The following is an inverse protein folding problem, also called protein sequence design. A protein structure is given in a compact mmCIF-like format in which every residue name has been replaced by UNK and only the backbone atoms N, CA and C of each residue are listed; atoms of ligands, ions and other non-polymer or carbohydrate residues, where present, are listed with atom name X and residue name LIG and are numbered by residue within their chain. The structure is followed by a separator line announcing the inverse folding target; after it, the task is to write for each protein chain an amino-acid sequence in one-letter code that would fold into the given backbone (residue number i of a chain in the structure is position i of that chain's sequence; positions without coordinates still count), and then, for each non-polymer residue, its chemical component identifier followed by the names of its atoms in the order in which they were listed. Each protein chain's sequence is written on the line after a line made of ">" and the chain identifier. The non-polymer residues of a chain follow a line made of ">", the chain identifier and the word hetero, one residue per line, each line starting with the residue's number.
data_IF_433253100780
#
_entry.id   IF_433253100780
#
_cell.length_a   1.000
_cell.length_b   1.000
_cell.length_c   1.000
_cell.angle_alpha   90.00
_cell.angle_beta   90.00
_cell.angle_gamma   90.00
#
_symmetry.space_group_name_H-M   'P 1'
#
loop_
_entity.id
_entity.type
_entity.pdbx_description
1 polymer ?
#
# COMPACT_ATOMS: atom_id res chain seq x y z
N UNK A 1 -14.77 14.36 6.85
CA UNK A 1 -15.31 13.02 6.66
C UNK A 1 -16.46 13.08 7.31
N UNK A 2 -17.73 12.07 6.56
CA UNK A 2 -18.89 11.64 7.02
C UNK A 2 -19.07 10.27 6.63
N UNK A 3 -19.88 9.46 7.45
CA UNK A 3 -20.49 8.27 7.20
C UNK A 3 -21.21 8.12 6.15
N UNK A 4 -21.05 6.90 5.27
CA UNK A 4 -22.08 6.91 3.65
C UNK A 4 -23.30 7.28 4.16
N UNK A 5 -23.88 7.54 4.76
CA UNK A 5 -25.43 7.49 5.15
C UNK A 5 -25.82 8.72 4.87
N UNK A 6 -24.55 9.69 5.56
CA UNK A 6 -25.03 11.02 5.22
C UNK A 6 -24.80 11.62 3.44
N UNK A 7 -23.93 10.56 2.89
CA UNK A 7 -24.18 10.81 1.63
C UNK A 7 -25.36 11.28 0.48
N UNK A 8 -25.54 12.50 -0.44
CA UNK A 8 -26.61 12.83 -1.00
C UNK A 8 -26.92 11.10 -2.17
N UNK A 9 -27.81 11.34 -2.62
CA UNK A 9 -28.15 10.17 -2.96
C UNK A 9 -27.78 10.45 -4.89
N UNK A 10 -27.63 11.52 -5.08
CA UNK A 10 -27.02 11.80 -6.30
C UNK A 10 -25.89 13.55 -6.27
N UNK A 11 -25.05 13.05 -6.37
CA UNK A 11 -23.58 14.50 -6.58
C UNK A 11 -22.79 14.17 -7.66
N UNK A 12 -22.12 15.28 -8.07
CA UNK A 12 -21.24 15.35 -9.01
C UNK A 12 -20.01 16.21 -8.65
N UNK A 13 -18.70 15.50 -8.86
CA UNK A 13 -17.42 16.03 -8.50
C UNK A 13 -16.28 15.86 -9.66
N UNK A 14 -15.65 16.44 -9.48
CA UNK A 14 -14.45 16.82 -10.43
C UNK A 14 -13.74 15.74 -10.74
N UNK A 15 -13.44 14.98 -9.98
CA UNK A 15 -12.77 13.92 -9.35
C UNK A 15 -13.17 12.64 -8.34
N UNK A 16 -13.48 11.67 -8.76
CA UNK A 16 -13.62 10.59 -7.69
C UNK A 16 -12.53 9.52 -7.29
N UNK A 17 -11.95 9.39 -6.61
CA UNK A 17 -11.54 8.48 -5.99
C UNK A 17 -12.25 7.57 -5.25
N UNK A 18 -12.62 6.17 -5.84
CA UNK A 18 -12.23 5.18 -5.13
C UNK A 18 -11.33 4.40 -4.51
N UNK A 19 -11.48 4.28 -2.46
CA UNK A 19 -10.67 3.99 -2.05
C UNK A 19 -9.85 4.62 -1.54
N UNK A 20 -10.20 5.55 -0.19
CA UNK A 20 -9.22 6.46 0.78
C UNK A 20 -8.19 5.41 1.13
N UNK A 21 -7.49 5.07 0.59
CA UNK A 21 -6.18 3.94 1.12
C UNK A 21 -4.70 4.82 0.93
N UNK A 22 -3.89 4.10 0.59
CA UNK A 22 -2.14 4.66 1.29
C UNK A 22 -2.00 5.60 0.09
N UNK A 23 -2.29 5.22 -1.30
CA UNK A 23 -2.05 6.59 -2.12
C UNK A 23 -3.28 7.77 -2.53
N UNK A 24 -4.72 7.05 -2.42
CA UNK A 24 -5.77 7.88 -2.55
C UNK A 24 -5.92 9.02 -1.59
N UNK A 25 -5.51 9.21 -0.47
CA UNK A 25 -5.33 10.32 0.51
C UNK A 25 -4.56 11.04 0.39
N UNK A 26 -3.25 10.79 0.17
CA UNK A 26 -2.18 11.62 -1.00
C UNK A 26 -2.79 12.27 -2.42
N UNK A 27 -3.32 11.39 -2.63
CA UNK A 27 -4.04 11.88 -4.06
C UNK A 27 -5.53 12.89 -4.08
N UNK A 28 -6.00 12.96 -2.90
CA UNK A 28 -7.44 13.33 -3.02
C UNK A 28 -6.81 14.88 -2.54
N UNK A 29 -6.30 14.46 -1.40
CA UNK A 29 -5.50 15.96 -0.93
C UNK A 29 -4.75 16.99 -1.58
N UNK A 30 -4.25 16.15 -2.65
CA UNK A 30 -3.61 17.08 -4.13
C UNK A 30 -4.64 17.09 -4.69
N UNK A 31 -5.62 16.95 -5.31
CA UNK A 31 -6.61 17.17 -6.01
C UNK A 31 -7.24 18.05 -5.70
N UNK A 32 -8.02 18.25 -4.10
CA UNK A 32 -8.77 19.32 -3.73
C UNK A 32 -7.70 20.64 -3.89
N UNK A 33 -7.13 20.81 -3.91
CA UNK A 33 -6.83 21.98 -4.46
C UNK A 33 -7.33 22.89 -5.42
N UNK A 34 -7.40 22.42 -6.74
CA UNK A 34 -7.84 22.97 -7.70
C UNK A 34 -9.50 22.54 -7.95
N UNK A 35 -10.09 21.62 -7.71
CA UNK A 35 -10.67 20.79 -8.30
C UNK A 35 -11.80 19.99 -7.15
N UNK A 36 -13.25 19.54 -7.51
CA UNK A 36 -13.96 18.89 -6.41
C UNK A 36 -13.84 17.79 -6.52
N UNK A 37 -13.36 16.93 -5.18
CA UNK A 37 -12.99 15.81 -4.92
C UNK A 37 -13.92 15.29 -4.09
N UNK A 38 -14.21 13.66 -4.97
CA UNK A 38 -14.94 12.47 -3.42
C UNK A 38 -14.23 11.44 -3.48
N UNK A 39 -14.48 10.94 -2.16
CA UNK A 39 -13.08 10.31 -1.59
C UNK A 39 -14.33 9.00 -1.40
N UNK A 40 -14.45 7.75 -1.98
CA UNK A 40 -15.40 6.65 -1.18
C UNK A 40 -14.24 5.83 -0.75
N UNK A 41 -14.42 5.21 0.46
CA UNK A 41 -13.98 4.40 1.42
C UNK A 41 -14.87 3.18 1.97
N UNK A 42 -14.75 1.73 1.92
CA UNK A 42 -15.33 0.96 2.18
C UNK A 42 -15.39 0.95 3.36
N UNK A 43 -14.24 1.25 4.64
CA UNK A 43 -13.95 0.84 5.58
C UNK A 43 -14.51 2.01 6.46
N UNK A 44 -14.03 1.70 8.21
CA UNK A 44 -14.48 3.12 9.04
C UNK A 44 -13.28 3.92 9.16
N UNK A 45 -13.24 4.80 10.21
CA UNK A 45 -11.83 5.26 10.45
C UNK A 45 -11.04 4.91 11.45
N UNK A 46 -9.59 5.58 11.54
CA UNK A 46 -8.58 4.97 12.47
C UNK A 46 -8.75 5.91 13.33
N UNK A 47 -9.62 7.08 13.07
CA UNK A 47 -9.79 8.32 14.42
C UNK A 47 -10.85 7.42 15.32
N UNK A 48 -11.59 6.88 15.16
CA UNK A 48 -12.93 6.35 16.18
C UNK A 48 -11.97 5.77 17.26
N UNK A 49 -10.61 4.89 16.98
CA UNK A 49 -10.09 3.93 17.84
C UNK A 49 -8.53 4.99 18.00
N UNK A 50 -8.12 5.59 17.93
CA UNK A 50 -6.50 5.31 18.00
C UNK A 50 -5.22 4.96 18.57
N UNK A 51 -6.20 4.68 19.96
CA UNK A 51 -4.80 3.46 20.19
C UNK A 51 -4.45 2.43 19.67
N UNK A 52 -5.58 1.92 19.13
CA UNK A 52 -5.52 0.86 18.22
C UNK A 52 -4.20 0.45 16.93
N UNK A 53 -4.04 1.94 16.48
CA UNK A 53 -3.10 1.65 15.87
C UNK A 53 -1.73 2.36 16.34
N UNK A 54 -1.72 2.38 17.41
CA UNK A 54 -0.33 2.51 18.16
C UNK A 54 0.67 1.17 18.37
N UNK A 55 1.73 1.20 18.27
CA UNK A 55 2.79 1.03 18.15
C UNK A 55 2.84 -0.81 18.71
N UNK A 56 1.97 -0.47 20.32
CA UNK A 56 1.99 -1.85 21.38
C UNK A 56 0.81 -2.57 20.97
N UNK A 57 -0.28 -2.02 19.72
CA UNK A 57 -1.57 -2.58 19.53
C UNK A 57 -1.35 -3.14 18.40
N UNK A 58 0.14 -2.99 17.13
CA UNK A 58 0.51 -3.47 16.10
C UNK A 58 -0.38 -5.07 16.03
N UNK A 59 0.34 -6.00 16.50
CA UNK A 59 0.26 -7.04 16.53
C UNK A 59 -1.83 -7.87 16.87
N UNK A 60 -2.07 -7.05 17.82
CA UNK A 60 -3.38 -6.98 17.99
C UNK A 60 -4.65 -6.84 17.20
N UNK A 61 -4.19 -5.54 16.57
CA UNK A 61 -4.82 -4.89 15.47
C UNK A 61 -4.93 -5.83 13.65
N UNK A 62 -3.53 -5.86 13.38
CA UNK A 62 -3.52 -6.79 12.45
C UNK A 62 -4.10 -8.58 12.41
N UNK A 63 -4.32 -9.14 13.57
CA UNK A 63 -4.65 -9.88 13.73
C UNK A 63 -5.98 -9.76 14.33
N UNK A 64 -7.24 -8.83 14.12
CA UNK A 64 -8.53 -9.02 14.54
C UNK A 64 -8.95 -9.36 13.60
N UNK A 65 -9.86 -10.69 13.35
CA UNK A 65 -10.45 -10.77 11.89
C UNK A 65 -12.05 -10.94 12.46
N UNK A 66 -12.71 -9.48 12.97
CA UNK A 66 -14.04 -9.48 12.93
C UNK A 66 -14.43 -8.93 12.25
N UNK A 67 -16.12 -9.50 11.41
CA UNK A 67 -16.45 -8.48 10.70
C UNK A 67 -16.34 -7.10 10.62
N UNK A 68 -16.27 -6.75 11.70
CA UNK A 68 -15.82 -5.45 10.83
C UNK A 68 -14.45 -4.49 11.35
N UNK A 69 -13.56 -5.20 11.37
CA UNK A 69 -12.12 -5.19 11.69
C UNK A 69 -11.82 -4.54 10.36
N UNK A 70 -10.96 -3.24 11.12
CA UNK A 70 -9.82 -2.91 9.88
C UNK A 70 -9.05 -3.96 8.84
N UNK A 71 -8.63 -5.19 9.78
CA UNK A 71 -7.80 -5.74 8.98
C UNK A 71 -8.69 -7.49 8.50
N UNK A 72 -8.85 -7.42 7.19
CA UNK A 72 -9.76 -8.23 6.59
C UNK A 72 -8.39 -9.32 6.23
N UNK A 73 -8.80 -10.71 6.85
CA UNK A 73 -8.42 -11.75 6.40
C UNK A 73 -8.83 -12.26 5.12
N UNK A 74 -7.40 -13.08 4.64
CA UNK A 74 -7.88 -13.97 3.46
C UNK A 74 -6.58 -14.93 3.12
N UNK A 75 -7.02 -15.88 2.72
CA UNK A 75 -6.37 -17.23 2.67
C UNK A 75 -5.64 -16.87 0.57
N UNK A 76 -4.74 -16.70 0.38
CA UNK A 76 -4.13 -17.23 -0.99
C UNK A 76 -4.72 -18.59 -1.27
N UNK A 77 -4.74 -19.01 -2.94
CA UNK A 77 -4.67 -20.24 -3.48
C UNK A 77 -3.10 -21.00 -2.86
N UNK A 78 -2.45 -20.78 -2.24
CA UNK A 78 -0.93 -21.00 -2.38
C UNK A 78 -1.44 -22.01 -0.93
N UNK A 79 -2.47 -21.56 0.02
CA UNK A 79 -2.57 -21.73 1.51
C UNK A 79 -1.73 -20.65 2.54
N UNK A 80 -1.29 -19.65 1.43
CA UNK A 80 -0.86 -18.80 2.74
C UNK A 80 -1.43 -17.55 2.97
N UNK A 81 -1.69 -17.54 4.46
CA UNK A 81 -2.65 -16.64 5.48
C UNK A 81 -2.11 -14.93 5.01
N UNK A 82 -3.15 -14.15 5.00
CA UNK A 82 -2.76 -12.95 4.26
C UNK A 82 -4.03 -11.40 4.82
N UNK A 83 -3.59 -10.40 4.84
CA UNK A 83 -4.85 -9.62 5.21
C UNK A 83 -4.67 -8.16 4.36
N UNK A 84 -6.04 -7.63 4.02
CA UNK A 84 -5.81 -6.55 3.38
C UNK A 84 -6.36 -5.67 4.44
N UNK A 85 -6.06 -4.16 4.27
CA UNK A 85 -6.93 -3.24 5.15
C UNK A 85 -8.06 -2.99 4.71
N UNK A 86 -9.44 -2.55 5.23
CA UNK A 86 -10.56 -1.90 4.92
C UNK A 86 -10.70 -0.90 6.48
N UNK A 87 -9.79 0.38 5.83
CA UNK A 87 -10.33 1.57 6.86
C UNK A 87 -9.79 2.60 6.02
N UNK A 88 -10.02 4.05 6.01
CA UNK A 88 -9.11 5.11 5.61
C UNK A 88 -8.23 4.86 6.22
N UNK A 89 -6.80 5.61 4.85
CA UNK A 89 -5.38 5.16 5.23
C UNK A 89 -5.06 3.74 4.70
N UNK A 90 -6.20 3.29 4.67
CA UNK A 90 -5.45 1.53 4.13
C UNK A 90 -4.57 0.84 5.03
N UNK A 91 -3.49 0.20 4.18
CA UNK A 91 -2.46 -0.45 5.09
C UNK A 91 -1.67 0.18 5.78
N UNK A 92 -1.26 1.64 5.70
CA UNK A 92 -0.75 2.22 6.72
C UNK A 92 -1.09 2.33 8.12
N UNK A 93 -2.70 1.70 8.33
CA UNK A 93 -2.85 2.21 9.57
C UNK A 93 -3.09 0.55 9.98
N UNK A 94 -2.16 -0.57 9.13
CA UNK A 94 -2.27 -1.72 10.04
C UNK A 94 -0.69 -2.49 9.44
N UNK A 95 0.09 -1.73 9.06
CA UNK A 95 1.09 -2.33 8.70
C UNK A 95 2.54 -2.33 10.31
N UNK A 96 3.46 -2.46 9.50
CA UNK A 96 4.62 -2.55 10.95
C UNK A 96 5.17 -1.21 11.04
N UNK A 97 4.91 -0.36 9.84
CA UNK A 97 5.39 0.98 10.05
C UNK A 97 6.82 1.60 9.29
N UNK A 98 7.52 0.89 8.99
CA UNK A 98 8.61 0.82 8.05
C UNK A 98 8.04 1.60 7.04
N UNK A 99 9.34 3.10 6.82
CA UNK A 99 9.31 4.37 5.95
C UNK A 99 10.91 3.85 5.08
N UNK A 100 11.00 3.58 3.58
CA UNK A 100 11.45 3.80 3.21
C UNK A 100 11.11 4.19 1.58
N UNK A 101 12.27 4.99 0.70
CA UNK A 101 11.90 5.26 -0.38
C UNK A 101 12.38 4.42 -1.19
N UNK A 102 12.17 4.56 -2.57
CA UNK A 102 11.66 4.04 -3.78
C UNK A 102 13.45 3.44 -4.12
N UNK A 103 13.93 2.55 -4.39
CA UNK A 103 16.14 2.75 -5.32
C UNK A 103 15.47 3.66 -6.30
N UNK A 104 16.57 4.40 -6.55
CA UNK A 104 16.89 4.80 -7.97
C UNK A 104 16.40 4.70 -9.08
N UNK A 105 17.16 3.44 -8.95
CA UNK A 105 16.77 2.45 -10.36
C UNK A 105 15.33 2.27 -10.16
N UNK A 106 14.91 1.78 -9.97
CA UNK A 106 13.42 2.29 -9.62
C UNK A 106 12.25 3.11 -10.06
N UNK A 107 13.24 4.42 -9.46
CA UNK A 107 12.19 5.93 -10.07
C UNK A 107 12.73 5.98 -11.59
N UNK A 108 14.10 5.51 -12.06
CA UNK A 108 14.29 5.60 -13.31
C UNK A 108 13.78 4.74 -14.01
N UNK A 109 13.62 3.46 -13.80
CA UNK A 109 12.49 2.59 -14.81
C UNK A 109 11.13 2.99 -14.65
N UNK A 110 10.58 3.58 -14.35
CA UNK A 110 9.19 3.88 -13.83
C UNK A 110 9.29 4.93 -14.59
N UNK A 111 10.30 6.11 -15.17
CA UNK A 111 10.26 6.94 -16.00
C UNK A 111 9.28 7.69 -15.45
N UNK A 112 9.92 8.24 -13.71
CA UNK A 112 9.31 9.35 -13.13
C UNK A 112 10.28 10.43 -12.77
N UNK A 113 10.32 11.85 -13.00
CA UNK A 113 10.66 13.07 -12.98
C UNK A 113 11.08 12.86 -11.38
N UNK A 114 12.96 12.89 -11.51
CA UNK A 114 13.76 12.81 -9.82
C UNK A 114 13.29 13.92 -8.95
N UNK A 115 12.86 15.14 -9.98
CA UNK A 115 12.89 16.54 -8.33
C UNK A 115 11.17 16.37 -8.25
N UNK A 116 10.26 16.02 -8.97
CA UNK A 116 9.24 15.68 -8.92
C UNK A 116 8.92 14.44 -7.37
N UNK A 117 9.57 13.68 -7.61
CA UNK A 117 9.31 12.75 -7.09
C UNK A 117 10.12 12.78 -5.57
N UNK A 118 11.24 13.76 -5.78
CA UNK A 118 12.13 14.42 -4.12
C UNK A 118 11.08 14.29 -3.58
N UNK A 119 10.35 15.83 -4.07
CA UNK A 119 9.48 17.12 -3.95
C UNK A 119 8.41 16.11 -3.23
N UNK A 120 7.72 15.05 -3.73
CA UNK A 120 6.40 14.63 -3.34
C UNK A 120 6.79 13.48 -2.10
N UNK A 121 7.97 12.90 -2.13
CA UNK A 121 8.80 12.41 -0.88
C UNK A 121 8.59 13.05 0.40
N UNK A 122 9.38 14.27 0.42
CA UNK A 122 9.71 15.30 1.35
C UNK A 122 8.01 15.98 1.58
N UNK A 123 7.46 16.18 0.82
CA UNK A 123 5.75 16.37 1.41
C UNK A 123 5.02 15.59 2.15
N UNK A 124 4.80 14.34 1.89
CA UNK A 124 4.72 12.82 3.15
C UNK A 124 5.89 13.24 3.85
N UNK A 125 6.74 13.49 3.89
CA UNK A 125 7.79 12.99 5.10
C UNK A 125 7.64 14.11 6.52
N UNK A 126 7.51 15.10 5.64
CA UNK A 126 7.31 16.32 6.33
C UNK A 126 5.85 16.13 7.50
N UNK A 127 4.71 15.58 7.12
CA UNK A 127 3.99 15.08 8.03
C UNK A 127 4.05 13.88 8.93
N UNK A 128 4.40 12.49 8.29
CA UNK A 128 4.19 11.21 8.96
C UNK A 128 5.73 10.59 9.31
N UNK A 129 6.26 10.87 8.46
CA UNK A 129 7.69 10.52 8.44
C UNK A 129 9.01 10.67 9.44
N UNK A 130 9.38 10.00 10.46
CA UNK A 130 10.59 10.05 11.90
C UNK A 130 11.42 9.13 11.46
N UNK A 131 12.69 9.40 12.19
CA UNK A 131 13.63 9.17 12.94
C UNK A 131 13.11 8.34 13.79
N UNK A 132 13.31 6.69 13.96
CA UNK A 132 12.80 5.94 15.18
C UNK A 132 14.06 5.73 16.47
N UNK A 133 13.53 5.33 17.14
CA UNK A 133 14.53 5.75 18.68
C UNK A 133 15.33 4.13 18.12
N UNK A 134 16.72 3.99 18.58
CA UNK A 134 17.37 2.45 18.46
C UNK A 134 17.36 2.39 19.60
N UNK A 135 16.59 0.95 20.02
CA UNK A 135 16.80 0.30 20.89
C UNK A 135 17.65 -0.87 21.01
N UNK A 136 17.99 -1.50 22.28
CA UNK A 136 18.80 -3.22 22.50
C UNK A 136 18.81 -3.68 21.38
N UNK A 137 17.56 -4.28 21.21
CA UNK A 137 17.36 -5.37 19.85
C UNK A 137 17.79 -4.64 18.76
N UNK A 138 17.54 -3.41 18.14
CA UNK A 138 17.73 -3.27 16.75
C UNK A 138 19.30 -3.11 16.85
N UNK A 139 19.73 -1.92 18.11
CA UNK A 139 21.54 -2.00 18.06
C UNK A 139 21.63 -3.71 17.71
N UNK A 140 21.90 -4.60 18.42
CA UNK A 140 22.07 -5.63 18.09
C UNK A 140 21.85 -6.31 17.17
N UNK A 141 20.71 -6.09 15.79
CA UNK A 141 20.14 -6.60 14.79
C UNK A 141 21.10 -5.91 13.85
N UNK A 142 21.18 -4.49 14.16
CA UNK A 142 22.51 -3.73 12.67
C UNK A 142 23.34 -4.02 13.09
N UNK A 143 24.33 -4.49 14.27
CA UNK A 143 25.63 -4.56 14.60
C UNK A 143 25.70 -6.32 14.17
N UNK A 144 24.80 -7.11 14.81
CA UNK A 144 25.11 -8.64 13.70
C UNK A 144 25.16 -8.46 12.57
N UNK A 145 23.86 -7.58 11.79
CA UNK A 145 24.17 -7.57 10.15
C UNK A 145 25.83 -6.97 9.19
N UNK A 146 26.43 -6.40 10.82
CA UNK A 146 27.55 -6.02 9.99
C UNK A 146 28.62 -6.81 10.20
N UNK A 147 28.86 -7.49 11.17
CA UNK A 147 29.19 -8.86 11.92
C UNK A 147 29.10 -10.14 10.63
N UNK A 148 28.21 -10.23 9.74
CA UNK A 148 27.73 -10.92 9.56
C UNK A 148 27.96 -10.98 7.71
N UNK A 149 28.07 -9.05 7.74
CA UNK A 149 29.01 -8.92 6.29
C UNK A 149 27.97 -8.09 5.35
N UNK A 150 27.30 -7.76 5.76
CA UNK A 150 25.89 -6.18 5.50
C UNK A 150 26.36 -5.45 5.11
N UNK A 151 27.69 -5.16 4.71
CA UNK A 151 28.17 -3.38 4.43
C UNK A 151 27.84 -2.82 3.40
N UNK A 152 28.11 -1.50 3.87
CA UNK A 152 28.46 -0.53 4.70
C UNK A 152 27.30 -0.15 5.71
N UNK A 153 27.92 0.48 6.75
CA UNK A 153 26.70 1.26 7.32
C UNK A 153 26.20 2.44 7.04
N UNK A 154 25.30 2.61 6.47
CA UNK A 154 24.16 3.89 6.01
C UNK A 154 23.96 4.90 6.71
N UNK A 155 24.18 4.61 8.05
CA UNK A 155 23.47 5.54 9.24
C UNK A 155 21.87 5.88 9.30
N UNK A 156 21.63 6.73 9.11
CA UNK A 156 20.16 6.70 8.94
C UNK A 156 19.90 6.89 7.75
N UNK A 157 18.73 6.75 6.99
CA UNK A 157 18.53 7.28 5.68
C UNK A 157 17.02 6.76 5.29
N UNK A 158 16.17 7.06 4.55
CA UNK A 158 14.47 7.16 3.81
C UNK A 158 15.07 6.34 2.59
N UNK A 159 16.44 6.60 1.97
CA UNK A 159 16.82 6.15 0.60
C UNK A 159 16.43 4.43 0.95
N UNK A 160 16.05 3.76 -0.30
CA UNK A 160 16.72 2.13 -0.43
C UNK A 160 18.13 1.86 -1.02
N UNK A 161 18.69 1.56 -0.44
CA UNK A 161 20.39 1.42 -0.41
C UNK A 161 20.62 -0.04 0.06
N UNK A 162 21.78 -0.22 -0.53
CA UNK A 162 22.72 -1.56 -0.20
C UNK A 162 23.80 -1.68 0.96
N UNK A 163 23.72 -2.81 1.91
CA UNK A 163 24.08 -2.57 3.35
C UNK A 163 23.21 -2.28 4.39
N UNK A 164 23.55 -1.78 5.51
CA UNK A 164 22.86 -2.10 6.57
C UNK A 164 22.52 -0.73 7.12
N UNK A 165 21.31 0.02 7.48
CA UNK A 165 20.95 1.11 7.85
C UNK A 165 19.90 1.25 8.92
N UNK A 166 19.48 2.31 9.55
CA UNK A 166 18.63 2.69 10.36
C UNK A 166 17.25 3.38 8.94
N UNK A 167 16.23 2.85 8.92
CA UNK A 167 15.44 3.13 8.19
C UNK A 167 14.20 4.14 8.81
N UNK A 168 13.32 4.71 8.10
CA UNK A 168 12.30 5.80 8.74
C UNK A 168 11.07 5.13 9.49
N UNK A 169 10.20 5.55 10.49
CA UNK A 169 9.02 5.19 10.82
C UNK A 169 7.80 5.97 10.43
N UNK A 170 6.64 5.23 10.74
CA UNK A 170 5.65 6.45 10.35
C UNK A 170 4.84 6.70 12.33
N UNK A 171 5.74 5.43 12.92
CA UNK A 171 5.52 5.84 14.35
C UNK A 171 6.30 6.79 14.93
N UNK A 172 5.75 7.94 15.71
CA UNK A 172 6.75 9.17 16.17
C UNK A 172 7.51 8.60 17.33
N UNK A 173 7.86 9.62 18.39
CA UNK A 173 8.48 9.27 19.29
C UNK A 173 8.17 8.63 20.45
N UNK A 174 6.87 8.72 20.72
CA UNK A 174 5.85 8.37 21.59
C UNK A 174 5.11 6.64 21.49
N UNK A 175 5.53 6.54 20.38
CA UNK A 175 4.69 5.22 19.64
C UNK A 175 3.31 5.47 19.27
N UNK A 176 3.14 7.00 18.80
CA UNK A 176 1.82 6.91 17.78
C UNK A 176 1.67 6.84 16.51
N UNK A 177 1.28 5.94 15.58
CA UNK A 177 0.82 5.99 14.59
C UNK A 177 0.51 7.25 13.80
N UNK A 178 1.22 7.56 12.72
CA UNK A 178 0.39 8.78 11.48
C UNK A 178 0.69 7.87 10.11
N UNK A 179 -0.41 7.97 9.71
CA UNK A 179 -1.36 6.84 8.89
C UNK A 179 -1.62 8.26 7.51
N UNK A 180 -1.60 7.53 6.60
CA UNK A 180 -1.81 8.11 4.97
C UNK A 180 -2.76 8.61 5.18
N UNK A 181 -4.03 8.41 5.73
CA UNK A 181 -5.33 9.41 6.53
C UNK A 181 -4.95 11.05 6.84
N UNK A 182 -3.92 10.69 7.48
CA UNK A 182 -2.88 12.58 8.50
C UNK A 182 -2.89 13.17 7.02
N UNK A 183 -2.83 13.04 5.92
CA UNK A 183 -2.29 13.49 4.80
C UNK A 183 -3.64 14.07 4.16
N UNK A 184 -4.89 13.96 4.68
CA UNK A 184 -5.69 14.63 4.27
C UNK A 184 -6.12 16.27 4.74
N UNK A 185 -5.25 16.58 6.06
CA UNK A 185 -5.27 17.52 6.94
C UNK A 185 -4.71 18.38 5.63
N UNK A 186 -4.01 18.05 4.38
CA UNK A 186 -3.74 19.21 3.76
C UNK A 186 -4.68 19.34 2.24
N UNK A 187 -5.74 18.68 2.70
CA UNK A 187 -6.89 18.78 1.51
C UNK A 187 -7.45 20.17 1.91
N UNK A 188 -8.59 20.98 0.48
CA UNK A 188 -9.05 22.09 0.71
C UNK A 188 -10.85 21.20 1.33
N UNK A 189 -11.18 21.54 2.59
CA UNK A 189 -12.54 21.56 3.01
C UNK A 189 -13.51 21.62 2.60
N UNK A 190 -13.35 22.72 1.62
CA UNK A 190 -15.02 22.98 0.69
C UNK A 190 -15.14 22.12 -0.54
N UNK A 191 -13.61 21.57 -1.01
CA UNK A 191 -13.52 20.95 -2.11
C UNK A 191 -13.74 19.59 -1.85
N UNK A 192 -13.26 19.07 -0.64
CA UNK A 192 -13.13 17.49 -0.50
C UNK A 192 -14.33 17.01 0.04
N UNK A 193 -15.04 15.97 -0.24
CA UNK A 193 -16.00 15.01 -0.01
C UNK A 193 -15.03 13.51 0.66
N UNK A 194 -15.33 12.86 2.21
CA UNK A 194 -14.77 12.10 1.93
C UNK A 194 -16.33 10.91 2.82
N UNK A 195 -16.38 9.70 2.35
CA UNK A 195 -17.67 9.67 2.68
C UNK A 195 -16.62 7.44 2.97
N UNK A 196 -16.87 7.07 4.19
CA UNK A 196 -16.84 6.01 4.62
C UNK A 196 -17.50 5.29 5.17
N UNK A 197 -17.35 3.80 5.50
CA UNK A 197 -18.52 2.75 4.99
C UNK A 197 -19.19 2.68 3.51
N UNK A 198 -18.43 3.43 2.39
CA UNK A 198 -19.08 3.67 1.17
C UNK A 198 -18.70 2.36 -0.10
N UNK A 199 -19.34 1.50 0.02
CA UNK A 199 -18.89 0.50 -0.56
C UNK A 199 -18.70 0.32 -2.33
N UNK A 200 -18.33 0.75 -3.02
CA UNK A 200 -18.09 0.88 -4.40
C UNK A 200 -18.39 -0.59 -5.01
N UNK A 201 -19.29 -0.12 -6.12
CA UNK A 201 -20.56 -1.64 -6.68
C UNK A 201 -20.11 -1.72 -8.12
N UNK A 202 -19.79 -0.58 -8.69
CA UNK A 202 -20.05 -0.64 -10.48
C UNK A 202 -19.43 0.82 -10.82
N UNK A 203 -18.60 0.61 -11.70
CA UNK A 203 -18.05 1.91 -12.26
C UNK A 203 -19.00 1.87 -13.88
N UNK A 204 -19.63 3.57 -14.08
CA UNK A 204 -20.66 3.66 -15.22
C UNK A 204 -19.99 4.24 -16.51
N UNK A 205 -20.04 3.56 -17.45
CA UNK A 205 -19.80 3.69 -18.43
C UNK A 205 -20.82 4.61 -19.90
N UNK A 206 -20.28 4.85 -20.16
CA UNK A 206 -20.87 5.44 -21.79
C UNK A 206 -20.02 5.23 -23.31
N UNK A 207 -20.61 4.65 -24.16
CA UNK A 207 -20.69 4.40 -25.53
C UNK A 207 -20.70 5.75 -26.22
N UNK A 208 -21.89 6.28 -26.11
CA UNK A 208 -22.37 7.29 -26.53
C UNK A 208 -21.74 8.54 -27.30
N UNK A 209 -21.34 8.34 -28.85
CA UNK A 209 -20.61 9.46 -29.46
C UNK A 209 -19.29 9.41 -29.08
N UNK A 210 -18.58 8.38 -29.01
CA UNK A 210 -17.33 7.79 -28.82
C UNK A 210 -16.69 6.75 -29.32
N UNK A 211 -15.56 6.67 -30.06
CA UNK A 211 -15.04 5.24 -30.38
C UNK A 211 -14.68 4.47 -29.16
N UNK A 212 -14.36 5.06 -27.65
CA UNK A 212 -13.92 3.93 -26.82
C UNK A 212 -15.13 4.46 -25.44
N UNK A 213 -15.24 3.65 -24.89
CA UNK A 213 -16.04 3.54 -23.25
C UNK A 213 -15.29 4.99 -22.57
N UNK A 214 -16.26 5.42 -21.79
CA UNK A 214 -15.47 6.70 -21.11
C UNK A 214 -16.72 6.36 -19.43
N UNK A 215 -15.31 6.09 -19.06
CA UNK A 215 -16.16 6.17 -17.46
C UNK A 215 -16.58 7.73 -16.67
N UNK A 216 -18.20 7.50 -16.05
CA UNK A 216 -17.89 8.47 -16.14
C UNK A 216 -19.02 9.26 -14.54
N UNK A 217 -18.73 7.81 -13.50
CA UNK A 217 -19.40 7.82 -12.30
C UNK A 217 -19.11 6.63 -12.07
N UNK A 218 -19.75 6.35 -10.73
CA UNK A 218 -19.83 4.98 -9.73
C UNK A 218 -21.21 5.41 -9.19
N UNK A 219 -21.57 4.03 -9.26
CA UNK A 219 -22.66 3.57 -7.82
C UNK A 219 -21.87 3.13 -6.77
N UNK A 220 -22.37 3.21 -5.41
CA UNK A 220 -21.59 3.07 -4.30
C UNK A 220 -22.66 2.81 -3.48
N UNK A 221 -22.78 1.79 -2.18
CA UNK A 221 -23.87 1.59 -1.39
C UNK A 221 -23.28 2.14 0.28
N UNK A 222 -24.34 2.69 1.09
CA UNK A 222 -24.08 2.92 2.39
C UNK A 222 -23.96 1.56 3.48
N UNK A 223 -23.82 1.87 4.51
CA UNK A 223 -24.03 0.61 6.06
C UNK A 223 -25.53 0.26 5.68
N UNK A 224 -26.48 1.16 5.37
CA UNK A 224 -28.13 1.10 5.46
C UNK A 224 -28.48 0.15 4.05
N UNK A 225 -27.46 0.12 3.35
CA UNK A 225 -27.85 -0.66 1.63
C UNK A 225 -28.16 0.20 1.15
N UNK A 226 -28.27 1.43 1.23
CA UNK A 226 -28.82 2.50 -0.04
C UNK A 226 -27.85 2.70 -1.16
N UNK A 227 -28.60 2.49 -2.29
CA UNK A 227 -27.56 2.91 -3.02
C UNK A 227 -27.50 4.45 -3.59
N UNK A 228 -26.11 5.24 -3.60
CA UNK A 228 -25.92 6.54 -4.14
C UNK A 228 -25.00 6.32 -5.36
N UNK A 229 -25.24 7.30 -6.46
CA UNK A 229 -24.57 7.96 -7.34
C UNK A 229 -23.60 8.51 -7.69
N UNK A 230 -22.59 8.86 -7.74
CA UNK A 230 -21.70 9.90 -7.98
C UNK A 230 -21.30 10.01 -9.46
N UNK A 231 -21.46 11.13 -10.18
CA UNK A 231 -21.02 11.46 -11.85
C UNK A 231 -19.78 12.52 -11.55
N UNK A 232 -19.07 12.10 -12.49
CA UNK A 232 -17.86 13.14 -12.98
C UNK A 232 -19.11 14.53 -13.39
N UNK A 233 -18.25 15.80 -13.06
CA UNK A 233 -18.81 17.03 -13.41
C UNK A 233 -18.71 17.29 -14.81
N UNK A 234 -19.68 18.25 -15.87
CA UNK A 234 -19.41 18.28 -16.93
C UNK A 234 -17.91 19.23 -17.30
N UNK A 235 -16.89 18.12 -17.59
CA UNK A 235 -15.71 18.64 -18.14
C UNK A 235 -14.99 17.56 -18.72
N UNK A 236 -14.17 17.96 -19.64
CA UNK A 236 -12.93 16.56 -20.26
C UNK A 236 -12.14 16.49 -19.54
N UNK A 237 -11.74 17.40 -18.58
CA UNK A 237 -10.69 16.22 -18.08
C UNK A 237 -10.59 15.92 -16.45
N UNK A 238 -12.28 15.34 -16.31
CA UNK A 238 -12.66 14.79 -15.44
C UNK A 238 -12.29 13.17 -15.36
N UNK A 239 -11.70 12.59 -14.30
CA UNK A 239 -12.05 11.25 -13.79
C UNK A 239 -12.41 10.93 -12.95
N UNK A 240 -12.79 9.42 -13.06
CA UNK A 240 -12.58 8.23 -11.89
C UNK A 240 -11.01 7.54 -11.68
N UNK A 241 -10.56 7.76 -10.82
CA UNK A 241 -9.50 6.89 -10.40
C UNK A 241 -9.56 5.83 -9.13
N UNK A 242 -9.32 4.93 -9.41
CA UNK A 242 -8.82 3.61 -8.39
C UNK A 242 -7.77 3.66 -8.08
N UNK A 243 -8.05 3.66 -6.20
CA UNK A 243 -6.56 3.18 -5.57
C UNK A 243 -7.37 2.49 -4.00
N UNK A 244 -7.93 1.12 -4.48
CA UNK A 244 -8.18 0.41 -3.42
C UNK A 244 -7.35 -0.96 -3.32
N UNK A 245 -6.20 -0.63 -3.56
CA UNK A 245 -5.22 -1.21 -3.88
C UNK A 245 -4.67 -2.48 -4.68
N UNK A 246 -3.98 -3.47 -4.67
CA UNK A 246 -3.52 -4.42 -4.98
C UNK A 246 -4.89 -5.97 -5.72
N UNK A 247 -5.69 -5.71 -4.62
CA UNK A 247 -6.88 -6.37 -5.13
C UNK A 247 -8.09 -5.69 -5.26
N UNK A 248 -8.61 -5.10 -4.21
CA UNK A 248 -9.36 -4.40 -5.17
C UNK A 248 -9.42 -3.40 -6.12
N UNK A 249 -8.36 -2.86 -6.68
CA UNK A 249 -8.73 -2.00 -8.25
C UNK A 249 -8.10 -2.95 -9.25
N UNK A 250 -8.29 -3.93 -9.29
CA UNK A 250 -8.10 -5.15 -10.48
C UNK A 250 -9.49 -5.88 -9.97
N UNK A 251 -10.15 -6.00 -9.11
CA UNK A 251 -11.08 -6.90 -8.55
C UNK A 251 -12.91 -5.83 -9.13
N UNK A 252 -12.44 -4.34 -9.11
CA UNK A 252 -13.37 -3.39 -9.83
C UNK A 252 -13.42 -3.39 -11.60
N UNK A 253 -12.50 -3.53 -11.81
CA UNK A 253 -11.99 -3.53 -13.22
C UNK A 253 -12.87 -4.97 -13.94
N UNK A 254 -12.57 -5.78 -13.07
CA UNK A 254 -13.10 -7.19 -13.27
C UNK A 254 -14.69 -7.20 -13.01
N UNK A 255 -15.17 -6.58 -12.54
CA UNK A 255 -17.12 -6.22 -12.11
C UNK A 255 -17.31 -7.43 -10.83
N UNK A 256 -15.90 -8.40 -10.17
CA UNK A 256 -16.53 -8.58 -9.38
C UNK A 256 -16.80 -8.33 -7.80
N UNK A 257 -17.68 -9.18 -7.13
CA UNK A 257 -18.32 -8.88 -5.98
C UNK A 257 -17.58 -8.11 -4.56
N UNK A 258 -18.39 -8.49 -3.54
CA UNK A 258 -17.42 -7.86 -2.56
C UNK A 258 -16.84 -8.41 -1.71
N UNK A 259 -16.75 -9.89 -1.38
CA UNK A 259 -15.55 -10.59 -0.91
C UNK A 259 -14.28 -10.55 -1.49
N UNK A 260 -13.81 -11.11 -0.93
CA UNK A 260 -11.82 -11.06 -1.14
C UNK A 260 -12.14 -12.19 -2.66
N UNK A 261 -11.45 -11.53 -3.82
CA UNK A 261 -11.44 -12.38 -4.80
C UNK A 261 -10.17 -13.76 -4.71
N UNK A 262 -10.25 -14.75 -5.28
CA UNK A 262 -9.67 -15.55 -5.53
C UNK A 262 -8.46 -15.34 -5.91
N UNK A 263 -6.62 -15.34 -5.03
CA UNK A 263 -5.48 -15.19 -5.31
C UNK A 263 -4.35 -15.70 -4.74
N UNK A 264 -3.59 -16.21 -6.30
CA UNK A 264 -2.74 -17.44 -6.69
C UNK A 264 -1.21 -16.21 -6.31
N UNK A 265 -0.19 -16.44 -5.77
CA UNK A 265 0.77 -15.44 -5.96
C UNK A 265 2.16 -16.50 -6.27
N UNK A 266 1.58 -17.89 -6.45
CA UNK A 266 2.79 -18.92 -7.33
C UNK A 266 4.13 -18.56 -5.97
N UNK A 267 4.01 -18.59 -4.62
CA UNK A 267 5.46 -18.82 -4.10
C UNK A 267 6.46 -19.60 -4.20
N UNK A 268 7.29 -19.33 -4.72
CA UNK A 268 8.96 -19.92 -4.87
C UNK A 268 8.54 -20.58 -6.46
N UNK A 269 7.84 -20.50 -7.20
CA UNK A 269 7.70 -20.95 -8.61
C UNK A 269 9.02 -20.42 -9.48
N UNK A 270 9.50 -19.27 -9.14
CA UNK A 270 10.89 -18.72 -9.56
C UNK A 270 11.98 -19.39 -9.40
N UNK A 271 12.68 -19.97 -9.70
CA UNK A 271 14.01 -20.69 -8.59
C UNK A 271 14.92 -19.74 -7.85
N UNK A 272 14.69 -18.78 -8.69
CA UNK A 272 15.61 -17.37 -7.84
C UNK A 272 15.00 -16.80 -6.64
N UNK A 273 13.57 -17.31 -6.51
CA UNK A 273 13.32 -16.55 -4.98
C UNK A 273 13.54 -17.62 -4.13
N UNK A 274 13.39 -18.77 -4.40
CA UNK A 274 13.72 -19.95 -3.48
C UNK A 274 15.32 -19.67 -3.44
N UNK A 275 16.24 -19.36 -4.14
CA UNK A 275 17.42 -19.45 -3.49
C UNK A 275 17.87 -17.92 -2.65
N UNK A 276 17.10 -16.78 -2.96
CA UNK A 276 17.31 -15.97 -1.92
C UNK A 276 16.41 -16.16 -0.69
N UNK A 277 16.03 -16.73 -0.81
CA UNK A 277 15.14 -16.86 0.63
C UNK A 277 16.31 -18.02 1.31
N UNK A 278 17.06 -18.90 0.60
CA UNK A 278 18.45 -19.40 1.76
C UNK A 278 19.50 -19.00 1.84
N UNK A 279 19.74 -17.84 1.00
CA UNK A 279 20.36 -17.24 1.56
C UNK A 279 19.79 -15.50 2.68
N UNK A 280 18.93 -15.66 2.63
CA UNK A 280 18.40 -14.45 3.54
C UNK A 280 18.09 -15.07 5.00
N UNK A 281 17.83 -16.47 5.14
CA UNK A 281 17.91 -17.45 6.41
C UNK A 281 19.52 -17.88 6.66
N UNK A 282 20.14 -18.03 5.94
CA UNK A 282 21.90 -17.95 6.33
C UNK A 282 22.16 -16.76 6.93
N UNK A 283 21.83 -15.23 6.15
CA UNK A 283 22.01 -14.37 6.58
C UNK A 283 21.95 -14.20 8.08
N UNK A 284 20.55 -14.48 8.07
CA UNK A 284 19.82 -14.63 9.98
C UNK A 284 20.56 -15.67 10.18
N UNK A 285 20.92 -16.73 9.75
CA UNK A 285 21.68 -17.56 10.96
C UNK A 285 23.05 -16.83 11.40
N UNK A 286 23.57 -16.32 10.30
CA UNK A 286 24.95 -15.77 10.70
C UNK A 286 25.05 -14.54 12.29
N UNK A 287 23.62 -13.46 11.71
CA UNK A 287 23.12 -12.48 12.71
C UNK A 287 23.04 -13.04 13.93
N UNK A 288 22.08 -14.30 13.99
CA UNK A 288 21.67 -14.91 15.50
C UNK A 288 23.49 -16.00 16.07
N UNK A 289 24.28 -15.60 15.36
CA UNK A 289 24.93 -15.98 16.21
C UNK A 289 26.20 -15.24 16.32
N UNK A 290 26.19 -13.61 16.11
CA UNK A 290 26.87 -13.19 16.21
C UNK A 290 27.25 -12.49 17.67
N UNK A 291 28.34 -11.95 18.16
CA UNK A 291 28.63 -11.24 19.25
C UNK A 291 27.49 -10.52 19.58
N UNK A 292 27.52 -9.50 18.82
CA UNK A 292 26.26 -8.38 19.23
C UNK A 292 25.15 -9.06 19.30
N UNK A 293 24.45 -10.31 18.96
CA UNK A 293 23.15 -10.51 19.20
C UNK A 293 23.59 -11.37 20.35
N UNK A 294 24.16 -11.39 20.39
CA UNK A 294 24.69 -12.84 21.77
C UNK A 294 23.83 -12.75 23.53
N UNK A 295 23.17 -11.59 23.38
CA UNK A 295 22.76 -10.98 25.07
C UNK A 295 21.31 -11.51 24.54
N UNK A 296 20.65 -11.61 23.86
CA UNK A 296 19.45 -11.74 22.88
C UNK A 296 18.79 -12.80 23.02
N UNK A 297 19.62 -13.76 22.61
CA UNK A 297 19.74 -15.65 22.11
C UNK A 297 19.95 -15.95 23.94
N UNK A 298 19.21 -17.28 24.03
CA UNK A 298 19.09 -18.38 24.85
C UNK A 298 20.15 -19.20 25.23
N UNK A 299 21.06 -19.32 26.11
CA UNK A 299 22.39 -19.98 26.63
C UNK A 299 22.43 -21.47 25.57
N UNK A 300 20.95 -22.34 25.74
CA UNK A 300 20.48 -23.41 25.27
C UNK A 300 20.28 -23.51 23.52
N UNK A 301 19.76 -22.25 22.69
CA UNK A 301 19.47 -21.76 21.72
C UNK A 301 20.12 -22.79 20.52
N UNK A 302 19.83 -23.95 20.30
CA UNK A 302 20.37 -24.10 18.72
C UNK A 302 19.52 -23.69 17.17
N UNK A 303 20.51 -23.60 16.40
CA UNK A 303 19.99 -23.19 15.20
C UNK A 303 18.84 -24.45 14.70
N UNK A 304 18.87 -25.66 14.65
CA UNK A 304 18.73 -26.46 14.55
C UNK A 304 16.75 -26.57 15.15
N UNK A 305 16.84 -26.43 16.47
CA UNK A 305 15.79 -26.22 17.84
C UNK A 305 14.78 -24.97 17.38
N UNK A 306 15.09 -23.54 16.79
CA UNK A 306 14.89 -22.28 16.29
C UNK A 306 13.95 -22.66 15.14
N UNK A 307 14.76 -23.48 14.28
CA UNK A 307 14.28 -23.61 13.04
C UNK A 307 13.00 -24.50 12.89
N UNK A 308 13.42 -25.93 14.17
CA UNK A 308 12.02 -25.83 14.37
C UNK A 308 10.44 -25.40 15.37
N UNK A 309 11.40 -24.45 16.12
CA UNK A 309 10.15 -23.54 16.53
C UNK A 309 9.38 -22.69 15.91
N UNK A 310 10.30 -22.29 14.72
CA UNK A 310 9.14 -21.52 13.43
C UNK A 310 8.44 -22.82 12.56
N UNK A 311 8.69 -24.15 12.38
CA UNK A 311 8.78 -24.93 11.42
C UNK A 311 7.10 -25.13 12.31
N UNK A 312 6.65 -24.98 13.42
CA UNK A 312 5.63 -25.38 14.31
C UNK A 312 4.64 -24.72 14.26
N UNK A 313 5.16 -23.18 14.30
CA UNK A 313 4.18 -22.03 14.17
C UNK A 313 3.53 -21.62 12.44
N UNK A 314 1.72 -22.28 12.88
CA UNK A 314 1.28 -22.24 12.18
C UNK A 314 0.61 -21.17 11.09
N UNK A 315 1.79 -20.43 10.35
CA UNK A 315 1.84 -19.54 9.68
C UNK A 315 1.31 -19.13 8.32
N UNK A 316 0.88 -20.58 8.05
CA UNK A 316 0.62 -21.27 6.44
C UNK A 316 -0.15 -22.46 6.73
N UNK A 317 -1.26 -22.99 5.52
CA UNK A 317 -2.13 -23.98 5.49
C UNK A 317 -0.90 -24.98 4.44
N UNK A 318 0.35 -25.07 4.23
CA UNK A 318 1.08 -25.61 3.79
C UNK A 318 1.55 -27.18 4.23
N UNK A 319 1.52 -28.17 3.58
CA UNK A 319 2.17 -29.49 4.64
C UNK A 319 3.69 -28.80 5.11
N UNK A 320 3.75 -29.85 6.29
CA UNK A 320 5.29 -29.49 6.68
C UNK A 320 6.34 -30.72 6.95
N UNK A 321 7.32 -30.76 6.37
CA UNK A 321 8.53 -31.88 6.76
C UNK A 321 9.01 -31.99 7.77
N UNK A 322 9.50 -32.78 8.89
CA UNK A 322 10.14 -32.97 9.85
C UNK A 322 11.25 -32.52 9.42
N UNK A 323 11.99 -32.94 8.37
CA UNK A 323 13.37 -32.86 7.86
C UNK A 323 13.72 -31.48 7.58
N UNK A 324 12.78 -30.49 7.02
CA UNK A 324 13.03 -29.64 6.69
C UNK A 324 13.81 -28.15 7.63
N UNK A 325 13.83 -28.93 9.20
CA UNK A 325 15.29 -27.86 9.81
C UNK A 325 16.80 -28.36 9.53
N UNK A 326 16.63 -29.40 8.54
CA UNK A 326 17.96 -29.76 8.14
C UNK A 326 18.02 -29.40 6.46
N UNK A 327 16.81 -29.03 5.76
CA UNK A 327 17.16 -28.48 4.72
C UNK A 327 16.37 -27.27 4.33
N UNK A 328 17.43 -26.43 4.03
CA UNK A 328 16.81 -24.46 3.80
C UNK A 328 15.48 -24.37 2.96
N UNK A 329 15.95 -25.46 2.06
CA UNK A 329 15.18 -25.47 0.70
C UNK A 329 13.68 -25.40 0.57
N UNK A 330 13.51 -26.77 1.79
CA UNK A 330 12.32 -27.15 2.38
C UNK A 330 11.70 -26.59 3.35
N UNK A 331 12.51 -26.21 4.35
CA UNK A 331 11.69 -24.86 5.19
C UNK A 331 11.95 -23.95 4.81
N UNK A 332 12.49 -23.15 3.87
CA UNK A 332 11.57 -21.66 3.01
C UNK A 332 10.17 -21.94 2.54
N UNK A 333 10.39 -23.13 1.87
CA UNK A 333 8.80 -23.51 1.30
C UNK A 333 7.61 -23.95 2.25
N UNK A 334 8.13 -24.66 3.31
CA UNK A 334 7.12 -24.63 4.30
C UNK A 334 6.60 -23.65 5.38
N UNK A 335 7.54 -22.94 5.22
CA UNK A 335 7.74 -22.15 6.65
C UNK A 335 6.96 -20.36 6.00
N UNK A 336 6.69 -20.24 4.48
CA UNK A 336 6.67 -19.37 3.91
C UNK A 336 5.50 -18.04 4.31
N UNK A 337 5.66 -17.28 4.76
CA UNK A 337 4.43 -16.11 5.34
C UNK A 337 4.62 -15.11 4.06
N UNK A 338 3.75 -14.40 4.01
CA UNK A 338 3.69 -12.92 3.31
C UNK A 338 4.14 -12.28 4.15
N UNK A 339 4.91 -11.24 3.21
CA UNK A 339 5.23 -9.74 3.86
C UNK A 339 4.47 -8.60 3.92
N UNK A 340 3.43 -9.15 3.43
CA UNK A 340 2.13 -8.27 3.27
C UNK A 340 2.24 -7.09 2.22
N UNK A 341 3.39 -7.24 1.45
CA UNK A 341 3.54 -6.08 0.41
C UNK A 341 3.31 -6.57 -1.06
N UNK A 342 2.35 -7.43 -1.25
CA UNK A 342 1.85 -8.10 -2.25
C UNK A 342 1.33 -6.53 -3.29
N UNK A 343 1.68 -6.61 -4.66
CA UNK A 343 1.61 -5.62 -5.26
C UNK A 343 1.22 -6.37 -7.15
N UNK A 344 0.91 -5.71 -7.77
CA UNK A 344 0.16 -6.23 -9.05
C UNK A 344 -1.25 -6.10 -9.54
N UNK A 345 -1.57 -6.83 -10.72
CA UNK A 345 -2.89 -7.07 -10.64
C UNK A 345 -3.46 -5.14 -12.21
N UNK A 346 -3.03 -4.75 -12.07
CA UNK A 346 -3.43 -3.28 -13.10
C UNK A 346 -2.06 -2.98 -13.71
N UNK A 347 -1.00 -3.72 -14.15
CA UNK A 347 0.31 -3.33 -14.23
C UNK A 347 0.42 -2.21 -15.48
N UNK A 348 1.67 -0.73 -15.37
CA UNK A 348 1.94 -0.72 -16.41
C UNK A 348 2.28 -1.08 -17.89
N UNK A 349 1.58 -0.68 -19.43
CA UNK A 349 1.96 -1.61 -20.27
C UNK A 349 0.97 -2.64 -20.64
N UNK A 350 0.28 -3.12 -19.62
CA UNK A 350 -0.74 -4.28 -19.56
C UNK A 350 -2.40 -3.88 -19.25
N UNK A 351 -2.37 -2.74 -18.64
CA UNK A 351 -3.82 -2.81 -18.08
C UNK A 351 -3.99 -0.96 -18.06
N UNK A 352 -3.32 -0.52 -17.49
CA UNK A 352 -3.18 1.23 -17.67
C UNK A 352 -1.56 1.38 -18.38
N UNK A 353 -1.84 2.82 -19.16
CA UNK A 353 -0.58 3.24 -20.12
C UNK A 353 0.39 4.13 -18.62
N UNK A 354 1.38 4.62 -19.31
CA UNK A 354 2.21 5.65 -18.76
C UNK A 354 1.83 6.54 -17.32
N UNK A 355 0.81 6.89 -18.20
CA UNK A 355 0.21 8.12 -17.37
C UNK A 355 -0.87 7.32 -16.32
N UNK A 356 -1.00 5.88 -16.38
CA UNK A 356 -1.82 5.31 -15.37
C UNK A 356 -2.97 5.37 -16.17
N UNK A 357 -3.52 5.75 -17.06
CA UNK A 357 -4.83 5.86 -17.42
C UNK A 357 -5.24 3.97 -18.14
N UNK A 358 -6.52 3.58 -17.69
CA UNK A 358 -6.59 2.38 -18.10
C UNK A 358 -6.71 2.43 -20.15
N UNK A 359 -5.92 1.47 -20.21
CA UNK A 359 -6.00 0.98 -21.21
C UNK A 359 -7.44 0.80 -22.05
N UNK A 360 -8.19 1.57 -23.53
CA UNK A 360 -9.01 1.59 -23.88
C UNK A 360 -10.69 2.07 -23.61
N UNK A 361 -10.10 3.01 -22.32
CA UNK A 361 -11.25 3.97 -21.54
C UNK A 361 -10.64 4.60 -21.62
N UNK A 362 -11.52 5.61 -21.33
CA UNK A 362 -11.45 7.50 -21.30
C UNK A 362 -11.86 7.75 -19.66
N UNK A 363 -10.98 8.44 -19.29
CA UNK A 363 -11.88 8.79 -17.88
C UNK A 363 -11.67 8.20 -16.61
N UNK A 364 -10.78 7.24 -16.67
CA UNK A 364 -10.36 5.91 -15.60
C UNK A 364 -9.13 6.23 -15.58
N UNK A 365 -8.74 6.17 -14.48
CA UNK A 365 -6.97 5.55 -14.07
C UNK A 365 -7.32 4.32 -12.94
N UNK A 366 -5.95 4.11 -12.39
CA UNK A 366 -5.72 3.40 -11.42
C UNK A 366 -4.17 4.04 -11.17
N UNK A 367 -4.35 4.15 -9.53
CA UNK A 367 -3.06 4.92 -8.78
C UNK A 367 -2.87 4.25 -7.64
N UNK A 368 -2.60 3.23 -7.18
CA UNK A 368 -1.80 2.31 -6.40
C UNK A 368 -0.88 1.45 -6.74
N UNK A 369 -1.03 0.78 -5.15
CA UNK A 369 0.23 -0.61 -6.02
C UNK A 369 0.39 -1.50 -6.93
N UNK A 370 -1.48 -1.91 -6.77
CA UNK A 370 -1.51 -2.27 -7.93
C UNK A 370 -1.15 -1.80 -9.81
N UNK A 371 -0.47 -1.38 -9.40
CA UNK A 371 0.07 -0.83 -10.85
C UNK A 371 1.59 -1.48 -11.09
N UNK A 372 2.64 -1.74 -10.06
CA UNK A 372 3.60 -1.82 -9.53
C UNK A 372 3.75 -3.17 -10.25
N UNK A 373 5.59 -3.40 -11.04
CA UNK A 373 5.72 -4.56 -11.55
C UNK A 373 6.56 -5.34 -10.72
N UNK A 374 7.53 -4.82 -10.01
CA UNK A 374 7.93 -5.07 -8.72
C UNK A 374 8.13 -4.34 -7.43
N UNK A 375 8.66 -5.06 -6.37
CA UNK A 375 8.67 -3.79 -5.10
C UNK A 375 9.29 -2.86 -5.50
N UNK A 376 9.43 -1.42 -5.31
CA UNK A 376 10.24 -0.09 -5.22
C UNK A 376 11.12 -0.25 -4.23
N UNK A 377 11.40 -1.09 -3.03
CA UNK A 377 12.22 -1.31 -2.27
C UNK A 377 11.75 -2.22 -1.44
N UNK A 378 12.37 -2.34 0.10
CA UNK A 378 11.85 -2.88 0.81
C UNK A 378 10.48 -2.92 1.45
N UNK A 379 10.34 -1.63 1.53
CA UNK A 379 8.91 -1.62 2.05
C UNK A 379 7.84 -0.25 1.18
N UNK A 380 6.89 -0.57 0.57
CA UNK A 380 6.67 0.31 -0.56
C UNK A 380 5.61 1.26 -0.02
N UNK A 381 5.30 1.50 1.09
CA UNK A 381 4.23 2.12 1.53
C UNK A 381 4.40 3.91 1.30
N UNK A 382 5.67 4.14 1.32
CA UNK A 382 6.34 6.00 1.06
C UNK A 382 5.83 5.99 -0.36
N UNK A 383 6.98 4.75 -0.97
CA UNK A 383 6.51 5.00 -2.57
C UNK A 383 5.02 5.02 -2.91
N UNK A 384 4.03 4.34 -2.39
CA UNK A 384 2.34 4.46 -2.65
C UNK A 384 1.74 5.81 -2.15
N UNK A 385 2.47 6.13 -1.04
CA UNK A 385 2.33 7.79 -0.81
C UNK A 385 2.52 8.83 -1.71
N UNK A 386 3.85 8.60 -2.00
CA UNK A 386 4.33 9.74 -2.60
C UNK A 386 4.07 9.86 -4.19
N UNK A 387 3.29 8.23 -4.53
CA UNK A 387 2.77 8.13 -6.01
C UNK A 387 1.09 8.95 -5.97
N UNK A 388 0.65 8.88 -5.23
CA UNK A 388 -0.58 9.39 -4.41
C UNK A 388 -0.29 10.86 -4.96
N UNK A 389 0.33 11.64 -4.39
CA UNK A 389 0.94 13.01 -4.55
C UNK A 389 1.69 13.45 -6.06
N UNK A 390 2.35 13.03 -6.11
CA UNK A 390 2.66 12.79 -7.41
C UNK A 390 2.09 13.13 -9.03
N UNK A 391 1.13 11.91 -8.69
CA UNK A 391 0.29 11.78 -9.63
C UNK A 391 -0.45 12.47 -9.81
N UNK A 392 -1.27 12.92 -8.65
CA UNK A 392 -1.83 14.64 -8.30
C UNK A 392 -1.68 15.67 -9.06
N UNK A 393 -0.31 15.86 -8.26
CA UNK A 393 0.38 16.99 -9.12
C UNK A 393 0.48 17.23 -10.73
N UNK A 394 0.62 15.81 -11.53
CA UNK A 394 0.82 15.39 -12.94
C UNK A 394 -0.61 15.71 -13.40
N UNK A 395 -1.61 15.75 -12.78
CA UNK A 395 -3.29 15.31 -13.31
C UNK A 395 -3.33 17.20 -13.06
N UNK A 396 -3.19 17.97 -12.17
CA UNK A 396 -3.11 18.90 -11.58
C UNK A 396 -2.88 20.24 -13.03
N UNK A 397 -1.08 20.14 -13.27
CA UNK A 397 -0.72 20.46 -14.62
C UNK A 397 -1.29 19.91 -15.90
N UNK A 398 -1.79 18.75 -16.01
CA UNK A 398 -2.15 18.69 -17.39
C UNK A 398 -3.67 19.56 -17.33
N UNK A 399 -4.39 19.86 -16.20
CA UNK A 399 -5.89 19.97 -16.52
C UNK A 399 -5.38 21.72 -16.74
N UNK A 400 -4.42 22.09 -15.95
CA UNK A 400 -4.52 23.88 -16.22
C UNK A 400 -3.86 23.82 -17.69
N UNK A 401 -2.75 22.93 -17.91
CA UNK A 401 -1.98 23.43 -19.57
C UNK A 401 -3.08 23.13 -20.83
N UNK A 402 -4.39 21.89 -20.52
CA UNK A 402 -5.47 22.03 -21.37
C UNK A 402 -6.61 23.22 -21.56
N UNK A 403 -6.73 24.07 -19.95
CA UNK A 403 -7.29 25.07 -20.22
C UNK A 403 -7.17 26.25 -20.44
N UNK A 404 -5.46 26.69 -20.89
CA UNK A 404 -5.42 27.42 -20.59
C UNK A 404 -4.81 27.58 -22.31
N UNK A 405 -4.34 26.22 -22.91
CA UNK A 405 -4.34 26.31 -24.67
C UNK A 405 -6.09 26.38 -25.06
N UNK A 406 -6.74 26.51 -24.44
CA UNK A 406 -8.49 26.28 -24.97
C UNK A 406 -9.04 27.73 -24.65
N UNK A 407 -8.32 28.58 -23.87
CA UNK A 407 -8.40 30.07 -23.90
C UNK A 407 -7.31 30.81 -25.02
N UNK A 408 -6.29 29.94 -25.36
CA UNK A 408 -5.70 30.82 -26.55
C UNK A 408 -6.08 30.17 -27.54
N UNK A 409 -7.09 29.37 -27.71
CA UNK A 409 -7.39 29.06 -29.43
C UNK A 409 -8.98 29.74 -29.23
N UNK A 410 -9.67 29.98 -28.19
CA UNK A 410 -10.76 30.90 -28.26
C UNK A 410 -10.84 32.42 -28.45
#
# INVERSE_FOLDING_TARGET
>A
MKDATFAPTFARYDYIIIGGGTSGCALAATLSQNATVLVLERGGSPYENPTATDIQNFATTLSNTSPKSWSQLFVSEDGVYNTRARVLGGGSVLNAGFYTRAGDDYVKEAEWKRDEVEAAYEWVENKIAFEPPVMGWQTALKDGLLEAGEFPYNGFTYNHTYGTKIGGTIFDNVGQRHTAANLLEYANPDTVAVYLHATVHKILFTTKGRPRPKAYGVIFQDENGVLHKAELAKNAMNEVILSAGAIGSPQLLMLSGYDNPSVRFNYYQEPEDLKKCVEGITTIIKVINSKAFSKFKYPEATIPGLLDLILNVPTNLRPRHVTSVFNLKQFCIDTVMTIWHYHGGCQIGRVVDKNYKVLGIDGLRVIDGSTFLKSPGTNPQATVMMLGRYMGQKILKEREAFFKKKEEEA
#
